data_IF_792914878734
#
_entry.id   IF_792914878734
#
_cell.length_a   1.000
_cell.length_b   1.000
_cell.length_c   1.000
_cell.angle_alpha   90.00
_cell.angle_beta   90.00
_cell.angle_gamma   90.00
#
_symmetry.space_group_name_H-M   'P 1'
#
loop_
_entity.id
_entity.type
_entity.pdbx_description
1 polymer ?
#
# COMPACT_ATOMS: atom_id res chain seq x y z
N UNK A 1 54.49 -6.17 25.62
CA UNK A 1 54.37 -4.47 26.22
C UNK A 1 55.41 -3.30 25.60
N UNK A 2 56.03 -3.37 24.85
CA UNK A 2 57.15 -2.45 24.63
C UNK A 2 57.03 -1.88 23.22
N UNK A 3 55.61 -2.40 22.54
CA UNK A 3 55.68 -1.11 20.87
C UNK A 3 54.66 -0.16 20.94
N UNK A 4 53.99 -0.04 22.36
CA UNK A 4 53.11 1.06 22.44
C UNK A 4 53.91 2.62 22.92
N UNK A 5 55.14 2.36 23.52
CA UNK A 5 56.24 3.57 24.16
C UNK A 5 56.53 4.90 22.78
N UNK A 6 56.82 3.85 21.92
CA UNK A 6 57.31 4.94 20.42
C UNK A 6 56.41 4.86 19.44
N UNK A 7 54.96 4.62 19.03
CA UNK A 7 53.85 5.57 18.50
C UNK A 7 53.39 6.73 19.26
N UNK A 8 53.17 7.21 18.26
CA UNK A 8 52.82 8.54 19.09
C UNK A 8 51.51 8.41 20.16
N UNK A 9 51.37 8.97 21.03
CA UNK A 9 50.00 8.98 21.76
C UNK A 9 48.82 9.27 20.91
N UNK A 10 49.17 10.44 20.17
CA UNK A 10 47.92 10.98 18.98
C UNK A 10 47.25 9.80 18.12
N UNK A 11 48.48 8.64 17.49
CA UNK A 11 48.05 7.45 16.71
C UNK A 11 47.20 6.25 17.44
N UNK A 12 47.62 6.62 18.68
CA UNK A 12 46.77 5.16 19.71
C UNK A 12 45.16 6.06 19.59
N UNK A 13 45.42 7.22 19.95
CA UNK A 13 44.02 8.15 20.56
C UNK A 13 43.25 8.21 18.68
N UNK A 14 44.13 8.42 17.51
CA UNK A 14 43.02 8.42 16.25
C UNK A 14 42.46 6.45 16.20
N UNK A 15 42.84 5.65 16.40
CA UNK A 15 42.48 4.33 16.21
C UNK A 15 41.93 3.94 17.38
N UNK A 16 41.69 4.21 18.41
CA UNK A 16 40.77 4.24 19.41
C UNK A 16 39.12 4.88 18.94
N UNK A 17 39.44 6.07 18.50
CA UNK A 17 38.29 6.84 17.81
C UNK A 17 37.74 5.84 16.44
N UNK A 18 38.04 5.93 15.53
CA UNK A 18 37.78 5.11 14.79
C UNK A 18 36.96 3.85 14.70
N UNK A 19 37.89 2.94 15.63
CA UNK A 19 37.16 1.83 16.00
C UNK A 19 36.28 1.87 16.81
N UNK A 20 35.73 2.91 17.62
CA UNK A 20 34.39 3.22 18.21
C UNK A 20 33.77 3.17 17.28
N UNK A 21 33.94 4.62 16.19
CA UNK A 21 33.05 4.93 15.20
C UNK A 21 32.60 3.77 14.48
N UNK A 22 33.44 2.67 13.94
CA UNK A 22 33.56 1.80 13.45
C UNK A 22 32.31 0.63 14.40
N UNK A 23 32.57 -0.04 15.24
CA UNK A 23 31.47 -0.65 16.27
C UNK A 23 30.21 0.17 16.69
N UNK A 24 30.01 1.98 16.50
CA UNK A 24 28.90 2.05 16.81
C UNK A 24 28.08 1.65 15.33
N UNK A 25 28.58 2.03 14.28
CA UNK A 25 28.20 1.88 12.90
C UNK A 25 27.51 0.54 12.77
N UNK A 26 28.55 -0.34 13.27
CA UNK A 26 28.20 -2.08 12.87
C UNK A 26 26.84 -2.27 13.95
N UNK A 27 27.20 -1.58 15.28
CA UNK A 27 25.67 -2.19 16.00
C UNK A 27 24.93 -1.51 15.33
N UNK A 28 24.79 -0.37 14.93
CA UNK A 28 23.44 0.46 14.33
C UNK A 28 22.73 -0.40 13.13
N UNK A 29 24.19 -0.99 12.44
CA UNK A 29 23.55 -1.68 11.00
C UNK A 29 22.92 -3.38 11.84
N UNK A 30 23.40 -3.58 12.24
CA UNK A 30 22.67 -4.93 12.74
C UNK A 30 21.49 -4.69 13.33
N UNK A 31 21.43 -3.56 14.44
CA UNK A 31 20.28 -3.25 14.60
C UNK A 31 18.91 -2.79 13.58
N UNK A 32 19.46 -2.47 12.99
CA UNK A 32 18.55 -1.77 11.36
C UNK A 32 18.08 -3.28 10.65
N UNK A 33 18.89 -4.38 10.45
CA UNK A 33 18.45 -5.63 10.29
C UNK A 33 17.65 -6.16 11.05
N UNK A 34 17.81 -6.39 12.17
CA UNK A 34 16.90 -7.14 12.86
C UNK A 34 15.46 -6.49 13.26
N UNK A 35 15.54 -4.87 13.29
CA UNK A 35 13.98 -4.12 12.99
C UNK A 35 13.53 -4.47 11.48
N UNK A 36 14.72 -4.22 10.55
CA UNK A 36 13.75 -4.71 9.06
C UNK A 36 13.42 -6.27 8.95
N UNK A 37 14.05 -7.57 9.49
CA UNK A 37 13.27 -8.76 10.18
C UNK A 37 12.37 -9.46 10.89
N UNK A 38 12.10 -8.10 11.98
CA UNK A 38 11.14 -8.19 12.59
C UNK A 38 9.85 -7.62 12.21
N UNK A 39 10.16 -6.50 11.16
CA UNK A 39 9.18 -5.97 11.04
C UNK A 39 8.54 -6.63 9.80
N UNK A 40 9.24 -7.13 9.03
CA UNK A 40 9.32 -8.40 7.66
C UNK A 40 8.57 -9.77 8.66
N UNK A 41 8.63 -10.16 9.51
CA UNK A 41 8.00 -11.21 9.97
C UNK A 41 6.63 -10.18 10.46
N UNK A 42 6.79 -9.29 11.19
CA UNK A 42 5.41 -8.65 11.41
C UNK A 42 4.02 -8.13 10.58
N UNK A 43 4.95 -8.06 9.33
CA UNK A 43 4.63 -7.38 7.66
C UNK A 43 4.14 -8.49 7.12
N UNK A 44 4.29 -9.86 7.72
CA UNK A 44 3.97 -11.23 6.89
C UNK A 44 2.54 -11.75 7.22
N UNK A 45 1.41 -10.87 7.24
CA UNK A 45 0.10 -11.04 7.72
C UNK A 45 -0.47 -11.15 6.35
N UNK A 46 -0.41 -12.47 5.59
CA UNK A 46 -1.64 -12.75 4.48
C UNK A 46 -2.76 -12.05 5.01
N UNK A 47 -3.17 -12.27 6.53
CA UNK A 47 -4.56 -11.60 7.07
C UNK A 47 -4.51 -9.94 6.66
N UNK A 48 -3.60 -9.68 6.89
CA UNK A 48 -3.72 -7.91 7.13
C UNK A 48 -3.55 -7.58 5.53
N UNK A 49 -3.24 -8.31 4.45
CA UNK A 49 -3.34 -8.04 2.83
C UNK A 49 -4.23 -7.97 2.18
N UNK A 50 -4.98 -9.58 3.04
CA UNK A 50 -6.62 -10.03 2.83
C UNK A 50 -7.63 -9.07 3.59
N UNK A 51 -7.31 -8.49 4.77
CA UNK A 51 -8.34 -7.71 5.07
C UNK A 51 -8.22 -6.42 4.52
N UNK A 52 -7.00 -5.70 3.99
CA UNK A 52 -6.85 -4.49 3.34
C UNK A 52 -7.98 -4.90 2.10
N UNK A 53 -7.33 -6.19 1.32
CA UNK A 53 -8.14 -5.76 0.25
C UNK A 53 -9.78 -6.12 0.31
N UNK A 54 -10.27 -6.83 1.57
CA UNK A 54 -11.84 -6.92 1.89
C UNK A 54 -12.30 -5.24 1.67
N UNK A 55 -11.13 -4.33 2.56
CA UNK A 55 -12.44 -3.29 2.96
C UNK A 55 -11.82 -2.27 2.07
N UNK A 56 -11.29 -2.47 0.67
CA UNK A 56 -11.05 -1.52 -0.21
C UNK A 56 -12.25 -2.13 -1.16
N UNK A 57 -12.53 -3.39 -1.55
CA UNK A 57 -13.46 -4.08 -2.02
C UNK A 57 -14.66 -3.80 -1.82
N UNK A 58 -15.26 -3.50 -0.36
CA UNK A 58 -16.38 -3.28 0.45
C UNK A 58 -16.54 -1.77 0.63
N UNK A 59 -15.69 -0.93 0.55
CA UNK A 59 -15.54 0.33 0.46
C UNK A 59 -15.83 1.06 -1.32
N UNK A 60 -15.25 0.55 -2.10
CA UNK A 60 -15.78 0.62 -3.88
C UNK A 60 -16.88 -0.10 -4.09
N UNK A 61 -17.73 -1.38 -3.61
CA UNK A 61 -18.87 -1.48 -3.58
C UNK A 61 -19.82 -0.29 -2.62
N UNK A 62 -19.66 -0.13 -1.62
CA UNK A 62 -20.59 0.98 -1.24
C UNK A 62 -21.06 2.43 -2.15
N UNK A 63 -19.17 2.83 -2.53
CA UNK A 63 -19.32 3.85 -3.33
C UNK A 63 -20.18 3.64 -4.73
N UNK A 64 -19.68 2.54 -5.49
CA UNK A 64 -20.62 2.16 -6.42
C UNK A 64 -21.95 2.04 -6.32
N UNK A 65 -22.52 1.29 -4.92
CA UNK A 65 -23.97 1.56 -4.92
C UNK A 65 -24.75 3.32 -4.80
N UNK A 66 -23.82 3.77 -3.84
CA UNK A 66 -24.18 5.23 -3.90
C UNK A 66 -23.94 5.59 -5.55
N UNK A 67 -23.65 5.41 -6.25
CA UNK A 67 -23.27 6.11 -8.01
C UNK A 67 -24.68 5.55 -8.72
N UNK A 68 -24.82 4.40 -8.28
CA UNK A 68 -26.04 3.57 -8.76
C UNK A 68 -27.53 4.47 -8.08
N UNK A 69 -27.35 4.45 -6.82
CA UNK A 69 -28.71 5.27 -6.48
C UNK A 69 -29.23 6.33 -7.34
N UNK A 70 -28.13 7.05 -7.29
CA UNK A 70 -28.14 8.56 -8.04
C UNK A 70 -28.20 8.37 -9.40
N UNK A 71 -28.35 7.37 -10.23
CA UNK A 71 -28.39 6.49 -11.86
C UNK A 71 -29.96 6.15 -11.57
N UNK A 72 -30.14 5.44 -10.53
CA UNK A 72 -31.69 4.52 -11.03
C UNK A 72 -32.72 6.30 -11.28
N UNK A 73 -32.84 6.61 -12.39
CA UNK A 73 -34.24 7.19 -12.51
C UNK A 73 -35.44 6.99 -12.72
N UNK A 74 -35.53 5.54 -12.63
CA UNK A 74 -36.81 4.41 -13.09
C UNK A 74 -37.48 4.42 -11.26
N UNK A 75 -35.96 4.97 -10.22
CA UNK A 75 -36.83 5.06 -8.89
C UNK A 75 -37.20 3.30 -8.53
N UNK A 76 -36.71 2.34 -9.24
CA UNK A 76 -37.03 0.91 -8.94
C UNK A 76 -36.19 -0.10 -8.31
N UNK A 77 -35.13 0.65 -7.81
CA UNK A 77 -33.74 0.33 -7.00
C UNK A 77 -32.83 -0.61 -7.45
N UNK A 78 -33.08 -0.76 -8.71
CA UNK A 78 -32.16 -1.29 -9.84
C UNK A 78 -31.79 -0.72 -10.95
N UNK A 79 -30.64 -1.46 -11.21
CA UNK A 79 -30.00 -0.43 -12.63
C UNK A 79 -30.35 -1.11 -13.99
N UNK A 80 -31.01 -1.18 -14.71
CA UNK A 80 -30.91 -1.91 -16.11
C UNK A 80 -29.78 -2.16 -16.70
N UNK A 81 -29.59 -3.09 -17.77
CA UNK A 81 -28.39 -3.17 -18.46
C UNK A 81 -28.47 -1.73 -19.37
N UNK A 82 -29.41 -1.69 -19.81
CA UNK A 82 -29.57 -0.02 -21.00
C UNK A 82 -29.52 0.90 -20.10
N UNK A 83 -29.87 1.25 -19.11
CA UNK A 83 -29.37 2.45 -18.02
C UNK A 83 -27.63 2.74 -17.86
N UNK A 84 -27.47 1.38 -17.30
CA UNK A 84 -25.66 1.30 -17.35
C UNK A 84 -25.07 1.65 -18.93
N UNK A 85 -25.62 1.32 -19.55
CA UNK A 85 -24.89 1.40 -21.03
C UNK A 85 -25.10 2.59 -21.29
N UNK A 86 -26.24 3.58 -21.21
CA UNK A 86 -26.49 4.56 -21.07
C UNK A 86 -24.97 5.73 -20.29
N UNK A 87 -25.00 4.83 -19.01
CA UNK A 87 -24.00 5.78 -18.08
C UNK A 87 -22.80 5.46 -18.69
N UNK A 88 -22.53 4.61 -19.06
CA UNK A 88 -20.84 4.38 -19.91
C UNK A 88 -20.87 5.23 -21.08
N UNK A 89 -22.03 5.20 -21.66
CA UNK A 89 -21.77 6.62 -22.64
C UNK A 89 -21.40 7.85 -22.20
N UNK A 90 -21.67 8.46 -21.17
CA UNK A 90 -21.42 9.42 -20.77
C UNK A 90 -19.70 9.72 -20.19
N UNK A 91 -19.35 10.93 -20.89
CA UNK A 91 -17.82 11.06 -20.73
C UNK A 91 -17.80 11.48 -18.89
N UNK A 92 -18.44 12.26 -18.42
CA UNK A 92 -18.87 12.55 -16.95
C UNK A 92 -18.77 11.55 -16.46
N UNK A 93 -19.42 10.26 -16.19
CA UNK A 93 -19.64 9.10 -15.39
C UNK A 93 -18.36 8.15 -15.74
N UNK A 94 -17.60 8.50 -16.98
CA UNK A 94 -16.63 7.50 -17.61
C UNK A 94 -15.24 7.92 -16.43
N UNK A 95 -14.82 9.48 -16.46
CA UNK A 95 -13.95 10.00 -15.51
C UNK A 95 -14.12 10.01 -14.07
N UNK A 96 -15.47 9.96 -13.44
CA UNK A 96 -16.56 9.15 -12.20
C UNK A 96 -15.57 8.21 -11.84
N UNK A 97 -15.95 7.17 -12.53
CA UNK A 97 -15.63 5.71 -12.27
C UNK A 97 -14.10 5.24 -12.56
N UNK A 98 -13.24 6.28 -13.42
CA UNK A 98 -12.15 6.05 -12.84
C UNK A 98 -10.86 7.03 -11.92
N UNK A 99 -11.84 7.76 -11.29
CA UNK A 99 -11.22 8.48 -10.40
C UNK A 99 -11.38 7.33 -8.91
N UNK A 100 -12.65 6.26 -9.03
CA UNK A 100 -12.67 5.04 -8.27
C UNK A 100 -11.96 4.07 -8.43
N UNK A 101 -10.85 4.01 -9.38
CA UNK A 101 -10.20 3.21 -9.73
C UNK A 101 -10.80 1.71 -10.46
N UNK A 102 -11.81 2.32 -10.94
CA UNK A 102 -12.85 1.17 -11.90
C UNK A 102 -12.27 0.89 -13.05
N UNK A 103 -11.40 0.42 -13.70
CA UNK A 103 -11.19 0.26 -15.13
C UNK A 103 -12.42 0.27 -15.33
N UNK A 104 -12.80 1.67 -16.81
CA UNK A 104 -14.18 0.90 -17.52
C UNK A 104 -14.13 -0.12 -18.21
N UNK A 105 -12.93 -1.51 -18.71
CA UNK A 105 -12.40 -2.13 -19.05
C UNK A 105 -13.47 -3.13 -19.48
N UNK A 106 -13.87 -3.72 -17.91
CA UNK A 106 -14.16 -4.68 -16.96
C UNK A 106 -15.84 -3.99 -16.80
N UNK A 107 -16.47 -2.90 -16.95
CA UNK A 107 -17.82 -2.58 -16.22
C UNK A 107 -18.97 -3.40 -16.46
N UNK A 108 -18.85 -4.47 -17.64
CA UNK A 108 -19.56 -5.82 -17.92
C UNK A 108 -19.53 -6.97 -16.79
N UNK A 109 -18.12 -7.01 -16.14
CA UNK A 109 -17.90 -7.92 -15.72
C UNK A 109 -18.01 -7.33 -13.82
N UNK A 110 -17.68 -6.31 -13.95
CA UNK A 110 -18.18 -5.57 -12.54
C UNK A 110 -19.65 -5.59 -12.22
N UNK A 111 -20.33 -5.44 -13.44
CA UNK A 111 -22.13 -5.49 -13.40
C UNK A 111 -22.63 -7.05 -12.61
N UNK A 112 -22.08 -8.21 -13.74
CA UNK A 112 -22.59 -9.32 -13.05
C UNK A 112 -21.91 -9.54 -12.13
N UNK A 113 -20.55 -9.39 -11.38
CA UNK A 113 -20.28 -9.31 -9.83
C UNK A 113 -21.39 -8.60 -8.71
N UNK A 114 -21.84 -7.58 -9.57
CA UNK A 114 -22.64 -7.02 -8.41
C UNK A 114 -23.74 -7.59 -8.50
N UNK A 115 -24.50 -8.41 -9.40
CA UNK A 115 -25.50 -8.68 -9.41
C UNK A 115 -26.05 -10.64 -8.98
N UNK A 116 -24.50 -10.56 -8.67
CA UNK A 116 -24.15 -12.05 -7.72
C UNK A 116 -24.95 -11.84 -6.65
#
# INVERSE_FOLDING_TARGET
>A
RILMTKVSEYWGLFIVVYRCIFCFALVNVTSAVFITETNRVAAGDDEVMMMRKERTSRANTKKLKEVFEELDDSGDGEVSWEEFQQLISDEVMRSYLATLDLEICDLEELFRLLDS
#
